data_IF_722748645422
#
_entry.id   IF_722748645422
#
_cell.length_a   1.000
_cell.length_b   1.000
_cell.length_c   1.000
_cell.angle_alpha   90.00
_cell.angle_beta   90.00
_cell.angle_gamma   90.00
#
_symmetry.space_group_name_H-M   'P 1'
#
loop_
_entity.id
_entity.type
_entity.pdbx_description
1 polymer ?
#
# COMPACT_ATOMS: atom_id res chain seq x y z
N UNK A 1 -75.15 16.52 -64.95
CA UNK A 1 -74.45 15.78 -64.52
C UNK A 1 -73.07 15.98 -63.24
N UNK A 2 -73.82 15.07 -62.18
CA UNK A 2 -73.47 14.51 -61.57
C UNK A 2 -72.13 15.18 -60.81
N UNK A 3 -71.47 15.01 -60.00
CA UNK A 3 -72.12 14.07 -58.25
C UNK A 3 -71.32 14.62 -57.16
N UNK A 4 -71.46 14.92 -56.29
CA UNK A 4 -70.94 14.60 -55.03
C UNK A 4 -69.75 13.98 -54.68
N UNK A 5 -69.41 14.62 -53.30
CA UNK A 5 -68.69 13.71 -52.59
C UNK A 5 -67.10 13.40 -52.05
N UNK A 6 -66.12 13.28 -51.14
CA UNK A 6 -65.15 12.28 -50.72
C UNK A 6 -64.46 13.30 -49.26
N UNK A 7 -64.41 12.89 -47.96
CA UNK A 7 -64.48 13.37 -46.75
C UNK A 7 -62.86 12.95 -46.58
N UNK A 8 -62.33 13.92 -45.78
CA UNK A 8 -61.37 13.62 -44.42
C UNK A 8 -60.63 12.64 -43.86
N UNK A 9 -59.89 13.54 -43.27
CA UNK A 9 -58.63 13.29 -41.80
C UNK A 9 -57.51 12.97 -42.79
N UNK A 10 -56.63 13.79 -42.10
CA UNK A 10 -55.83 13.83 -40.89
C UNK A 10 -54.87 12.22 -40.36
N UNK A 11 -53.68 13.27 -40.32
CA UNK A 11 -52.97 13.16 -38.82
C UNK A 11 -51.93 13.55 -39.08
N UNK A 12 -51.48 14.11 -38.04
CA UNK A 12 -49.94 15.28 -37.68
C UNK A 12 -48.82 13.74 -37.50
N UNK A 13 -47.69 14.34 -37.80
CA UNK A 13 -46.49 13.78 -37.26
C UNK A 13 -45.30 14.53 -37.28
N UNK A 14 -45.36 15.47 -35.65
CA UNK A 14 -44.64 16.28 -35.12
C UNK A 14 -43.70 14.73 -34.37
N UNK A 15 -42.47 14.61 -35.04
CA UNK A 15 -41.69 13.93 -34.66
C UNK A 15 -40.84 14.84 -33.96
N UNK A 16 -40.81 14.45 -32.54
CA UNK A 16 -40.80 14.44 -31.29
C UNK A 16 -38.93 14.05 -31.01
N UNK A 17 -37.82 14.92 -31.37
CA UNK A 17 -36.40 14.52 -31.16
C UNK A 17 -36.01 14.43 -29.78
N UNK A 18 -36.54 13.52 -29.10
CA UNK A 18 -36.01 12.64 -27.54
C UNK A 18 -34.44 11.92 -27.58
N UNK A 19 -34.24 13.24 -26.91
CA UNK A 19 -33.06 12.53 -26.81
C UNK A 19 -32.98 11.89 -25.30
N UNK A 20 -32.95 10.11 -26.17
CA UNK A 20 -33.27 9.04 -25.32
C UNK A 20 -31.79 9.32 -24.65
N UNK A 21 -31.59 9.62 -23.07
CA UNK A 21 -29.97 9.76 -22.36
C UNK A 21 -30.02 8.20 -22.50
N UNK A 22 -29.78 6.82 -23.35
CA UNK A 22 -29.63 5.98 -22.76
C UNK A 22 -28.69 5.66 -21.77
N UNK A 23 -29.28 4.98 -20.31
CA UNK A 23 -28.67 4.29 -19.33
C UNK A 23 -26.97 4.01 -19.75
N UNK A 24 -25.61 4.42 -19.13
CA UNK A 24 -25.02 3.06 -19.70
C UNK A 24 -25.01 1.88 -19.43
N UNK A 25 -24.46 0.89 -19.81
CA UNK A 25 -24.97 -0.52 -19.60
C UNK A 25 -24.44 -0.79 -18.65
N UNK A 26 -24.65 -1.50 -17.22
CA UNK A 26 -24.30 -1.61 -16.53
C UNK A 26 -22.67 -2.23 -16.38
N UNK A 27 -22.12 -2.84 -16.91
CA UNK A 27 -20.97 -3.47 -17.78
C UNK A 27 -19.91 -2.67 -17.68
N UNK A 28 -20.17 -1.75 -18.74
CA UNK A 28 -18.88 -0.19 -18.71
C UNK A 28 -19.75 0.64 -18.09
N UNK A 29 -20.14 0.70 -17.07
CA UNK A 29 -19.93 1.46 -15.67
C UNK A 29 -19.09 0.73 -14.32
N UNK A 30 -19.27 -0.49 -13.97
CA UNK A 30 -18.26 -1.57 -13.47
C UNK A 30 -17.06 -1.57 -14.06
N UNK A 31 -16.72 -1.71 -15.60
CA UNK A 31 -15.27 -1.78 -16.09
C UNK A 31 -14.81 0.08 -15.47
N UNK A 32 -15.09 1.02 -16.17
CA UNK A 32 -14.91 2.38 -15.60
C UNK A 32 -14.55 2.24 -14.35
N UNK A 33 -15.51 1.94 -13.46
CA UNK A 33 -15.10 1.84 -11.86
C UNK A 33 -13.92 1.00 -11.45
N UNK A 34 -13.75 -0.15 -12.29
CA UNK A 34 -12.60 -1.13 -11.71
C UNK A 34 -10.94 -0.49 -12.14
N UNK A 35 -11.23 0.07 -13.19
CA UNK A 35 -10.16 0.69 -14.11
C UNK A 35 -9.91 2.14 -13.33
N UNK A 36 -10.31 2.93 -12.71
CA UNK A 36 -10.57 3.80 -12.00
C UNK A 36 -9.80 3.66 -10.58
N UNK A 37 -10.29 2.37 -10.19
CA UNK A 37 -9.84 1.83 -9.37
C UNK A 37 -8.34 1.49 -9.19
N UNK A 38 -8.03 0.85 -9.92
CA UNK A 38 -6.67 0.05 -10.40
C UNK A 38 -6.34 1.11 -10.52
N UNK A 39 -6.34 2.72 -11.41
CA UNK A 39 -5.45 3.27 -11.56
C UNK A 39 -5.16 4.25 -10.11
N UNK A 40 -6.27 4.31 -8.97
CA UNK A 40 -5.75 4.80 -7.83
C UNK A 40 -4.57 4.48 -7.32
N UNK A 41 -5.22 2.84 -7.08
CA UNK A 41 -4.39 1.58 -6.62
C UNK A 41 -3.15 1.87 -7.53
N UNK A 42 -2.17 1.44 -8.68
CA UNK A 42 -1.30 1.91 -8.98
C UNK A 42 -0.32 3.13 -8.55
N UNK A 43 -1.20 4.47 -9.15
CA UNK A 43 -0.74 5.21 -8.55
C UNK A 43 -0.19 6.02 -6.77
N UNK A 44 -0.98 5.17 -6.11
CA UNK A 44 -0.71 5.53 -4.73
C UNK A 44 0.49 4.63 -4.33
N UNK A 45 0.42 3.22 -4.70
CA UNK A 45 1.51 2.32 -4.71
C UNK A 45 2.93 2.81 -5.61
N UNK A 46 3.13 3.49 -6.44
CA UNK A 46 4.04 4.57 -6.82
C UNK A 46 4.39 5.29 -6.32
N UNK A 47 3.74 6.02 -5.43
CA UNK A 47 3.87 7.45 -4.45
C UNK A 47 4.60 6.56 -3.38
N UNK A 48 3.94 5.51 -2.76
CA UNK A 48 4.99 4.64 -1.81
C UNK A 48 5.86 4.09 -2.20
N UNK A 49 6.04 3.70 -3.05
CA UNK A 49 7.58 2.62 -3.97
C UNK A 49 8.40 3.94 -3.60
N UNK A 50 8.37 5.45 -3.85
CA UNK A 50 9.42 6.48 -3.92
C UNK A 50 9.73 6.82 -2.77
N UNK A 51 8.62 7.07 -1.20
CA UNK A 51 8.72 7.39 0.14
C UNK A 51 7.94 8.70 0.09
N UNK A 52 7.47 9.35 -1.29
CA UNK A 52 6.36 9.91 -1.11
C UNK A 52 5.09 9.68 -0.55
N UNK A 53 4.98 9.30 0.91
CA UNK A 53 3.59 8.69 1.66
C UNK A 53 2.81 9.94 2.20
N UNK A 54 3.27 11.63 1.89
CA UNK A 54 2.60 12.58 1.80
C UNK A 54 1.23 12.56 0.98
N UNK A 55 2.37 12.47 0.01
CA UNK A 55 1.49 12.60 -1.68
C UNK A 55 0.79 11.47 -1.59
N UNK A 56 1.14 10.03 -1.68
CA UNK A 56 0.18 8.92 -1.75
C UNK A 56 -1.07 9.44 -0.55
N UNK A 57 -1.14 10.05 0.31
CA UNK A 57 -2.35 10.69 1.03
C UNK A 57 -2.92 11.32 0.45
N UNK A 58 -2.41 12.50 -0.17
CA UNK A 58 -3.25 13.50 -0.63
C UNK A 58 -3.75 13.05 -1.73
N UNK A 59 -3.06 12.37 -3.27
CA UNK A 59 -3.66 11.75 -4.14
C UNK A 59 -4.65 11.27 -3.65
N UNK A 60 -4.93 10.08 -2.77
CA UNK A 60 -6.32 9.51 -2.35
C UNK A 60 -7.64 10.69 -2.36
N UNK A 61 -7.17 11.44 -1.06
CA UNK A 61 -8.06 12.05 -0.39
C UNK A 61 -8.62 13.07 -2.47
N UNK A 62 -7.96 13.64 -2.66
CA UNK A 62 -8.16 14.59 -3.81
C UNK A 62 -8.75 13.68 -4.87
N UNK A 63 -8.42 12.39 -5.16
CA UNK A 63 -9.06 11.28 -6.15
C UNK A 63 -10.07 10.84 -5.51
N UNK A 64 -10.61 10.83 -4.44
CA UNK A 64 -11.96 10.08 -3.95
C UNK A 64 -12.95 10.85 -2.86
N UNK A 65 -12.58 11.95 -2.95
CA UNK A 65 -13.23 12.75 -1.90
C UNK A 65 -13.71 12.66 -0.81
N UNK A 66 -12.13 11.73 -0.57
CA UNK A 66 -12.85 11.00 1.51
C UNK A 66 -11.28 11.07 2.00
N UNK A 67 -11.55 10.64 3.53
CA UNK A 67 -10.51 10.68 3.84
C UNK A 67 -9.55 9.48 4.03
N UNK A 68 -8.35 9.09 3.63
CA UNK A 68 -7.06 8.19 4.05
C UNK A 68 -7.84 7.24 4.50
N UNK A 69 -7.33 5.80 3.94
CA UNK A 69 -7.69 4.69 4.59
C UNK A 69 -6.54 4.62 6.10
N UNK A 70 -7.27 4.04 7.07
CA UNK A 70 -6.23 4.01 8.23
C UNK A 70 -5.22 3.14 7.93
N UNK A 71 -5.15 2.02 7.34
CA UNK A 71 -4.09 1.66 6.71
C UNK A 71 -2.73 2.23 5.90
N UNK A 72 -3.15 3.31 5.40
CA UNK A 72 -2.11 4.25 4.58
C UNK A 72 -1.74 5.49 5.48
N UNK A 73 -2.68 5.48 6.56
CA UNK A 73 -2.09 6.86 7.51
C UNK A 73 -1.15 5.82 8.34
N UNK A 74 -1.42 4.72 9.14
CA UNK A 74 -0.21 3.62 9.87
C UNK A 74 0.93 3.33 9.16
N UNK A 75 1.06 3.00 7.75
CA UNK A 75 1.86 3.47 7.18
C UNK A 75 3.08 4.94 7.17
N UNK A 76 2.35 5.59 7.21
CA UNK A 76 3.00 6.91 7.31
C UNK A 76 3.70 7.01 9.02
N UNK A 77 2.99 6.63 9.84
CA UNK A 77 3.71 6.37 11.11
C UNK A 77 4.49 5.47 11.42
N UNK A 78 4.70 4.59 10.85
CA UNK A 78 5.55 3.17 10.73
C UNK A 78 7.14 4.14 10.48
N UNK A 79 7.03 5.53 10.22
CA UNK A 79 8.37 5.92 9.51
C UNK A 79 8.69 7.21 10.46
N UNK A 80 7.98 7.11 11.49
CA UNK A 80 8.02 8.41 12.50
C UNK A 80 9.16 8.28 14.11
N UNK A 81 9.67 9.15 13.98
CA UNK A 81 11.21 8.92 14.79
C UNK A 81 10.46 8.12 16.07
N UNK A 82 8.96 8.22 16.83
CA UNK A 82 9.01 7.52 17.88
C UNK A 82 8.62 5.87 17.48
N UNK A 83 8.49 5.91 16.46
CA UNK A 83 8.42 4.21 15.93
C UNK A 83 9.91 3.78 16.08
N UNK A 84 10.96 4.23 15.96
CA UNK A 84 12.31 3.72 15.61
C UNK A 84 12.72 3.58 17.65
N UNK A 85 12.69 2.84 18.22
CA UNK A 85 12.33 1.85 18.89
C UNK A 85 12.61 0.63 18.96
N UNK A 86 13.41 -0.30 19.50
CA UNK A 86 13.19 -1.33 20.48
C UNK A 86 11.93 -2.39 20.62
N UNK A 87 11.73 -3.48 19.92
CA UNK A 87 10.04 -3.99 20.26
C UNK A 87 9.11 -3.39 19.24
N UNK A 88 8.87 -2.14 18.53
CA UNK A 88 8.06 -1.95 17.79
C UNK A 88 7.97 -2.40 16.20
N UNK A 89 9.28 -3.14 16.01
CA UNK A 89 9.36 -3.57 15.04
C UNK A 89 8.03 -4.19 14.18
N UNK A 90 7.56 -5.09 15.07
CA UNK A 90 6.25 -5.77 14.74
C UNK A 90 5.29 -5.41 14.55
N UNK A 91 4.38 -4.35 15.05
CA UNK A 91 3.68 -3.52 14.71
C UNK A 91 4.00 -2.34 13.54
N UNK A 92 5.34 -2.21 13.40
CA UNK A 92 5.93 -1.57 12.33
C UNK A 92 5.47 -2.02 10.93
N UNK A 93 6.62 -3.78 11.04
CA UNK A 93 6.16 -4.07 9.76
C UNK A 93 4.54 -4.90 9.54
N UNK A 94 4.09 -5.12 9.94
CA UNK A 94 2.64 -5.48 9.99
C UNK A 94 1.78 -3.95 9.49
N UNK A 95 2.09 -2.51 9.66
CA UNK A 95 1.41 -1.71 9.15
C UNK A 95 2.11 -2.01 7.63
N UNK A 96 3.00 -1.80 7.50
CA UNK A 96 4.02 -1.83 6.36
C UNK A 96 3.03 -3.05 5.18
N UNK A 97 3.45 -3.62 5.74
CA UNK A 97 3.00 -5.33 4.92
C UNK A 97 1.71 -4.98 4.45
N UNK A 98 0.86 -4.58 5.65
CA UNK A 98 -0.74 -4.30 5.04
C UNK A 98 -0.88 -3.07 4.26
N UNK A 99 -0.40 -2.56 4.24
CA UNK A 99 0.02 -1.33 3.20
C UNK A 99 -0.13 -1.72 1.55
N UNK A 100 1.15 -2.07 1.71
CA UNK A 100 1.80 -2.97 0.51
C UNK A 100 0.88 -3.98 0.05
N UNK A 101 -0.16 -4.53 0.66
CA UNK A 101 -0.68 -5.84 0.82
C UNK A 101 -2.21 -5.27 -0.07
N UNK A 102 -3.14 -3.88 0.47
CA UNK A 102 -3.77 -3.38 0.09
C UNK A 102 -4.46 -2.39 -0.89
N UNK A 103 -2.68 -2.90 -2.12
CA UNK A 103 -1.74 -1.73 -2.82
C UNK A 103 -1.85 -2.86 -4.16
N UNK A 104 -1.98 -4.36 -3.81
CA UNK A 104 -2.17 -5.19 -4.75
C UNK A 104 -0.59 -5.70 -4.94
N UNK A 105 0.31 -5.48 -3.69
CA UNK A 105 2.17 -5.91 -3.85
C UNK A 105 2.18 -7.22 -3.48
N UNK A 106 3.09 -7.45 -3.04
CA UNK A 106 3.55 -8.98 -2.91
C UNK A 106 4.84 -8.68 -1.73
N UNK A 107 4.38 -8.02 -0.33
CA UNK A 107 5.21 -7.94 0.23
C UNK A 107 5.64 -9.13 1.29
N UNK A 108 6.74 -9.33 1.39
CA UNK A 108 7.32 -10.56 2.56
C UNK A 108 7.59 -9.94 3.70
N UNK A 109 6.70 -10.34 4.96
CA UNK A 109 7.65 -10.05 6.32
C UNK A 109 8.47 -11.53 6.48
N UNK A 110 10.14 -10.95 6.83
CA UNK A 110 10.99 -11.21 7.50
C UNK A 110 11.76 -11.49 8.55
N UNK A 111 11.56 -12.64 9.10
CA UNK A 111 12.27 -12.30 10.67
C UNK A 111 13.45 -12.59 10.33
N UNK A 112 14.28 -12.18 11.59
CA UNK A 112 15.60 -11.92 11.65
C UNK A 112 16.00 -12.66 13.09
N UNK A 113 16.80 -13.64 13.23
CA UNK A 113 17.03 -14.21 14.51
C UNK A 113 18.56 -14.61 14.92
N UNK A 114 18.99 -14.09 15.79
CA UNK A 114 20.42 -14.60 16.24
C UNK A 114 20.55 -16.04 16.28
N UNK A 115 21.52 -16.39 16.06
CA UNK A 115 22.23 -17.88 16.60
C UNK A 115 23.50 -17.95 16.57
N UNK A 116 23.77 -19.20 17.78
CA UNK A 116 22.90 -19.77 18.42
C UNK A 116 22.14 -18.87 19.14
N UNK A 117 20.97 -19.16 19.78
CA UNK A 117 20.00 -18.38 20.86
C UNK A 117 20.62 -18.07 21.69
N UNK A 118 21.19 -19.08 22.59
CA UNK A 118 22.31 -18.96 23.84
C UNK A 118 23.16 -17.49 24.04
N UNK A 119 23.19 -17.17 22.81
CA UNK A 119 24.58 -16.12 23.15
C UNK A 119 24.13 -14.68 23.44
N UNK A 120 24.85 -13.85 22.81
CA UNK A 120 24.19 -12.70 22.97
C UNK A 120 22.94 -12.10 21.98
N UNK A 121 22.29 -11.87 22.82
CA UNK A 121 20.84 -11.41 21.47
C UNK A 121 20.56 -10.57 21.53
N UNK A 122 21.41 -9.63 20.58
CA UNK A 122 21.49 -8.50 19.99
C UNK A 122 21.53 -7.97 18.64
N UNK A 123 20.72 -6.85 18.20
CA UNK A 123 20.55 -6.91 16.72
C UNK A 123 20.50 -5.42 16.48
N UNK A 124 21.77 -4.75 16.17
CA UNK A 124 22.10 -3.24 15.75
C UNK A 124 21.92 -2.59 14.27
N UNK A 125 21.68 -1.84 14.15
CA UNK A 125 22.11 -1.64 12.78
C UNK A 125 22.61 -0.08 12.60
N UNK A 126 23.50 0.17 11.84
CA UNK A 126 24.34 1.42 11.73
C UNK A 126 23.35 2.06 10.26
N UNK A 127 22.81 3.42 11.38
CA UNK A 127 22.68 4.41 10.72
C UNK A 127 23.32 4.91 9.44
N UNK A 128 22.76 5.93 8.32
CA UNK A 128 23.82 6.60 7.51
C UNK A 128 24.60 7.62 8.07
N UNK A 129 24.12 8.35 9.16
CA UNK A 129 25.22 9.24 9.99
C UNK A 129 26.35 8.55 10.53
N UNK A 130 26.33 7.21 10.37
CA UNK A 130 27.31 6.16 11.07
C UNK A 130 27.43 5.80 12.62
N UNK A 131 25.68 6.39 12.87
CA UNK A 131 25.61 5.92 14.65
C UNK A 131 24.98 4.22 14.40
N UNK A 132 25.46 4.02 15.93
CA UNK A 132 24.64 2.42 15.72
C UNK A 132 23.46 2.41 16.46
N UNK A 133 22.32 1.61 16.31
CA UNK A 133 21.10 1.92 16.83
C UNK A 133 20.66 0.03 17.54
N UNK A 134 20.15 0.04 18.77
CA UNK A 134 19.59 -1.54 18.70
C UNK A 134 18.65 -1.26 18.01
N UNK A 135 18.10 -2.60 17.31
CA UNK A 135 16.96 -3.03 16.89
C UNK A 135 16.01 -4.02 17.53
N UNK A 136 17.14 -5.08 18.21
CA UNK A 136 16.59 -5.95 18.99
C UNK A 136 17.14 -6.16 19.88
N UNK A 137 17.12 -6.24 21.80
CA UNK A 137 17.81 -6.65 22.69
C UNK A 137 17.44 -8.24 23.00
N UNK A 138 16.85 -8.99 22.18
CA UNK A 138 16.44 -10.28 22.29
C UNK A 138 16.76 -10.74 20.74
N UNK A 139 17.62 -10.95 20.00
CA UNK A 139 18.21 -11.25 19.22
C UNK A 139 17.07 -11.52 18.27
N UNK A 140 15.80 -10.79 18.04
CA UNK A 140 14.30 -10.90 17.08
C UNK A 140 14.16 -9.59 16.44
N UNK A 141 14.18 -9.33 15.45
CA UNK A 141 13.26 -8.25 14.83
C UNK A 141 12.11 -8.79 13.37
N UNK A 142 11.65 -8.04 13.08
CA UNK A 142 10.94 -8.16 12.00
C UNK A 142 10.74 -6.91 11.03
N UNK A 143 10.73 -7.04 9.74
CA UNK A 143 10.87 -5.98 8.87
C UNK A 143 10.14 -6.33 7.93
N UNK A 144 9.78 -5.93 6.83
CA UNK A 144 9.05 -5.97 5.60
C UNK A 144 10.35 -6.03 4.28
N UNK A 145 10.42 -7.16 3.37
CA UNK A 145 10.75 -7.07 1.81
C UNK A 145 9.97 -6.86 1.13
N UNK A 146 10.65 -6.02 0.06
CA UNK A 146 9.61 -5.69 -1.27
C UNK A 146 10.33 -5.44 -2.06
N UNK A 147 10.31 -6.27 -3.83
CA UNK A 147 11.12 -5.51 -4.91
C UNK A 147 12.65 -5.31 -4.31
N UNK A 148 12.85 -5.89 -3.40
CA UNK A 148 14.41 -6.34 -3.70
C UNK A 148 15.10 -4.89 -2.06
N UNK A 149 13.73 -4.26 -1.33
CA UNK A 149 13.95 -3.21 -0.57
C UNK A 149 13.39 -3.76 0.62
N UNK A 150 14.39 -3.48 1.95
CA UNK A 150 14.03 -3.45 3.14
C UNK A 150 13.23 -2.73 4.09
N UNK A 151 12.13 -2.34 4.29
CA UNK A 151 11.53 -1.85 5.08
C UNK A 151 11.37 -2.06 6.67
N UNK A 152 11.69 -0.99 7.25
CA UNK A 152 11.13 -1.08 9.23
C UNK A 152 11.32 0.54 9.68
N UNK A 153 11.42 0.67 10.69
CA UNK A 153 11.11 2.44 11.11
C UNK A 153 12.48 3.39 10.60
N UNK A 154 13.43 2.39 10.37
CA UNK A 154 14.77 3.39 10.43
C UNK A 154 15.07 3.60 8.61
N UNK A 155 14.18 2.34 8.09
CA UNK A 155 15.05 2.35 6.36
C UNK A 155 13.84 3.91 5.68
N UNK A 156 13.21 4.93 6.43
CA UNK A 156 12.62 5.14 5.68
C UNK A 156 11.57 4.90 4.54
N UNK A 157 10.63 5.60 4.57
CA UNK A 157 9.42 5.48 3.64
C UNK A 157 9.74 4.54 2.03
N UNK A 158 10.62 5.45 1.90
CA UNK A 158 11.53 4.74 0.66
C UNK A 158 11.94 3.66 0.72
N UNK A 159 12.31 3.12 1.70
CA UNK A 159 12.63 1.61 2.07
C UNK A 159 14.28 1.95 1.93
N UNK A 160 15.19 0.60 1.80
CA UNK A 160 16.98 0.70 1.93
C UNK A 160 16.90 -0.63 0.49
N UNK A 161 17.86 -0.80 -0.05
CA UNK A 161 18.27 -1.64 -0.81
C UNK A 161 18.09 -3.67 -0.14
N UNK A 162 17.96 -4.25 -0.38
CA UNK A 162 17.77 -5.49 1.00
C UNK A 162 19.66 -5.07 1.07
N UNK A 163 20.37 -5.62 -0.03
CA UNK A 163 22.03 -5.91 0.31
C UNK A 163 22.31 -5.21 1.42
N UNK A 164 21.93 -3.23 0.70
CA UNK A 164 22.61 -2.78 1.85
C UNK A 164 22.13 -2.82 3.62
N UNK A 165 21.00 -3.36 3.59
CA UNK A 165 20.06 -3.47 4.71
C UNK A 165 21.04 -4.43 5.70
N UNK A 166 20.80 -5.69 5.15
CA UNK A 166 21.91 -6.94 5.39
C UNK A 166 23.33 -6.58 6.04
N UNK A 167 24.11 -5.60 4.99
CA UNK A 167 25.19 -5.12 5.38
C UNK A 167 25.51 -4.72 6.94
N UNK A 168 24.11 -3.48 7.18
CA UNK A 168 24.38 -2.56 8.23
C UNK A 168 23.63 -3.15 9.54
N UNK A 169 23.42 -4.74 9.34
CA UNK A 169 23.21 -5.00 10.34
C UNK A 169 24.46 -5.59 11.23
N UNK A 170 24.33 -5.22 12.49
CA UNK A 170 25.55 -5.88 13.52
C UNK A 170 25.22 -6.83 14.59
N UNK A 171 25.49 -8.13 14.94
CA UNK A 171 25.21 -9.04 16.05
C UNK A 171 26.90 -9.49 16.46
N UNK A 172 26.63 -9.90 17.43
CA UNK A 172 28.29 -11.27 17.75
C UNK A 172 27.44 -12.90 17.28
N UNK A 173 26.23 -12.83 17.04
CA UNK A 173 25.99 -14.02 16.47
C UNK A 173 25.30 -13.87 14.87
N UNK A 174 25.63 -15.12 14.28
CA UNK A 174 25.44 -15.20 13.09
C UNK A 174 24.03 -14.48 13.17
N UNK A 175 23.20 -14.02 11.80
CA UNK A 175 21.62 -13.49 11.49
C UNK A 175 21.05 -14.10 10.63
N UNK A 176 20.30 -15.21 11.14
CA UNK A 176 19.48 -15.94 10.24
C UNK A 176 18.27 -15.03 9.87
N UNK A 177 17.52 -15.84 8.44
CA UNK A 177 16.59 -14.98 7.37
C UNK A 177 15.30 -15.73 7.55
N UNK A 178 14.21 -15.57 7.65
CA UNK A 178 13.28 -16.50 7.57
C UNK A 178 11.78 -15.71 7.03
N UNK A 179 11.39 -15.70 5.70
CA UNK A 179 9.83 -15.24 5.62
C UNK A 179 8.86 -15.82 6.58
N UNK A 180 8.11 -15.00 7.24
CA UNK A 180 7.07 -15.80 7.59
C UNK A 180 5.63 -15.36 7.48
N UNK A 181 4.69 -15.81 7.29
CA UNK A 181 3.30 -15.58 7.07
C UNK A 181 2.21 -14.37 7.92
N UNK A 182 3.07 -14.83 9.47
CA UNK A 182 2.19 -13.74 10.50
C UNK A 182 3.10 -13.64 11.08
N UNK A 183 3.36 -12.14 11.64
CA UNK A 183 3.79 -11.67 13.03
C UNK A 183 3.39 -12.40 14.14
N UNK A 184 4.44 -13.24 14.44
CA UNK A 184 4.03 -13.46 16.13
C UNK A 184 4.94 -13.22 16.83
N UNK A 185 3.49 -12.73 17.79
CA UNK A 185 4.62 -11.57 18.60
C UNK A 185 5.00 -12.77 20.10
N UNK A 186 6.62 -12.26 20.12
CA UNK A 186 7.49 -12.52 21.23
C UNK A 186 6.68 -12.42 22.57
N UNK A 187 6.65 -13.28 23.34
CA UNK A 187 6.27 -12.84 24.83
C UNK A 187 6.65 -12.35 25.67
#
# INVERSE_FOLDING_TARGET
MNFLRGCLAMFLLVGLSGTARAAAPVAEVVATQVLAADSLRAHTFSLLARGQVTEAIDYWVLTTGKDAPAWLLAMRTSFEAGKQVAGACQSVAQNIHTAFTQLGGKPELVQLTTQPREKVPYITFKLMNGQDVNLSRNGYHVLVRMQGRAYDAYTGAAGMPWAEYMRRLGARSEIAEEVIETVVGVP
#
